data_IF_331855506035
#
_entry.id   IF_331855506035
#
_cell.length_a   1.000
_cell.length_b   1.000
_cell.length_c   1.000
_cell.angle_alpha   90.00
_cell.angle_beta   90.00
_cell.angle_gamma   90.00
#
_symmetry.space_group_name_H-M   'P 1'
#
loop_
_entity.id
_entity.type
_entity.pdbx_description
1 polymer ?
#
# COMPACT_ATOMS: atom_id res chain seq x y z
N UNK A 1 4.17 5.07 7.43
CA UNK A 1 5.25 4.46 6.64
C UNK A 1 5.86 5.77 5.74
N UNK A 2 7.27 5.99 5.84
CA UNK A 2 7.74 7.30 5.41
C UNK A 2 8.44 7.08 3.65
N UNK A 3 8.18 8.46 3.08
CA UNK A 3 8.86 8.30 1.82
C UNK A 3 9.85 7.44 1.44
N UNK A 4 9.82 6.70 0.19
CA UNK A 4 11.11 5.54 0.13
C UNK A 4 11.74 4.61 0.73
N UNK A 5 10.68 4.12 1.88
CA UNK A 5 10.41 2.47 2.49
C UNK A 5 9.93 2.01 1.67
N UNK A 6 10.82 0.51 1.80
CA UNK A 6 10.01 -0.32 1.24
C UNK A 6 9.41 -1.61 2.43
N UNK A 7 8.51 -2.74 1.85
CA UNK A 7 8.32 -3.64 2.91
C UNK A 7 7.85 -4.67 2.22
N UNK A 8 7.45 -5.64 2.79
CA UNK A 8 6.26 -7.07 1.85
C UNK A 8 5.22 -6.98 3.03
N UNK A 9 4.08 -7.36 1.97
CA UNK A 9 2.61 -6.81 2.64
C UNK A 9 2.75 -8.35 3.79
N UNK A 10 2.51 -8.45 4.08
CA UNK A 10 1.46 -9.32 5.84
C UNK A 10 0.36 -9.67 5.72
N UNK A 11 -0.47 -8.50 5.13
CA UNK A 11 -1.51 -8.75 5.02
C UNK A 11 -2.22 -7.55 5.38
N UNK A 12 -3.71 -7.64 5.82
CA UNK A 12 -4.52 -6.18 5.58
C UNK A 12 -5.68 -6.42 7.18
N UNK A 13 -5.90 -5.27 7.70
CA UNK A 13 -6.63 -4.74 8.89
C UNK A 13 -8.14 -4.55 8.41
N UNK A 14 -8.58 -4.55 7.60
CA UNK A 14 -9.62 -4.38 7.12
C UNK A 14 -10.15 -5.12 6.23
N UNK A 15 -11.38 -5.97 5.79
CA UNK A 15 -12.00 -6.99 5.31
C UNK A 15 -12.28 -6.70 3.72
N UNK A 16 -12.86 -5.64 3.89
CA UNK A 16 -13.51 -4.84 3.03
C UNK A 16 -12.90 -4.54 1.66
N UNK A 17 -11.80 -3.45 2.63
CA UNK A 17 -10.75 -2.77 2.12
C UNK A 17 -9.63 -3.83 1.11
N UNK A 18 -9.61 -5.10 2.18
CA UNK A 18 -8.83 -6.24 1.53
C UNK A 18 -9.05 -6.63 0.09
N UNK A 19 -9.86 -6.91 0.18
CA UNK A 19 -10.64 -7.43 -1.18
C UNK A 19 -10.57 -6.29 -2.60
N UNK A 20 -10.30 -4.96 -2.44
CA UNK A 20 -10.23 -4.04 -3.17
C UNK A 20 -8.78 -4.27 -3.59
N UNK A 21 -7.73 -4.52 -2.47
CA UNK A 21 -6.65 -4.27 -2.69
C UNK A 21 -5.83 -5.53 -3.11
N UNK A 22 -6.27 -6.60 -2.67
CA UNK A 22 -6.10 -7.77 -3.79
C UNK A 22 -6.25 -7.68 -5.23
N UNK A 23 -6.86 -7.38 -5.63
CA UNK A 23 -7.58 -6.67 -7.24
C UNK A 23 -6.45 -6.11 -7.38
N UNK A 24 -6.12 -5.10 -6.59
CA UNK A 24 -5.47 -4.15 -7.40
C UNK A 24 -3.80 -4.42 -7.20
N UNK A 25 -3.84 -6.24 -6.66
CA UNK A 25 -2.29 -6.62 -6.91
C UNK A 25 -1.69 -6.29 -5.98
N UNK A 26 -1.96 -5.82 -4.86
CA UNK A 26 -1.42 -5.85 -3.38
C UNK A 26 -1.86 -7.21 -2.73
N UNK A 27 -0.93 -7.95 -3.01
CA UNK A 27 -0.94 -9.14 -2.85
C UNK A 27 0.05 -9.87 -1.17
N UNK A 28 -0.69 -9.98 -0.13
CA UNK A 28 0.78 -10.82 0.91
C UNK A 28 1.89 -11.38 -0.11
N UNK A 29 2.98 -11.51 1.06
CA UNK A 29 4.27 -11.68 0.40
C UNK A 29 4.79 -11.07 -0.88
N UNK A 30 4.38 -9.87 -0.96
CA UNK A 30 4.73 -8.93 -2.53
C UNK A 30 5.40 -7.99 -1.52
N UNK A 31 6.14 -7.10 -2.44
CA UNK A 31 7.27 -6.11 -1.59
C UNK A 31 6.12 -4.78 -2.23
N UNK A 32 6.39 -4.07 -1.52
CA UNK A 32 5.53 -2.45 -1.88
C UNK A 32 6.53 -1.80 -1.50
N UNK A 33 6.46 -0.36 -2.39
CA UNK A 33 7.51 0.33 -2.06
C UNK A 33 6.92 1.88 -1.86
N UNK A 34 6.34 2.60 -0.78
CA UNK A 34 5.73 3.70 -0.48
C UNK A 34 6.87 5.04 -1.20
N UNK A 35 6.69 5.44 -2.25
CA UNK A 35 7.24 6.75 -2.95
C UNK A 35 6.92 8.28 -2.42
N UNK A 36 6.01 8.47 -2.16
CA UNK A 36 5.46 9.97 -1.73
C UNK A 36 3.98 10.03 -1.52
N UNK A 37 3.55 10.76 -0.42
CA UNK A 37 2.49 11.58 -0.25
C UNK A 37 2.12 12.73 -0.63
N UNK A 38 0.82 12.87 -1.29
CA UNK A 38 0.39 14.19 -1.65
C UNK A 38 0.29 15.42 -0.95
N UNK A 39 0.18 16.46 -0.90
CA UNK A 39 0.24 17.59 0.33
C UNK A 39 -0.48 17.48 1.34
N UNK A 40 -1.23 16.99 1.20
CA UNK A 40 -2.28 16.78 2.50
C UNK A 40 -2.49 15.64 2.90
N UNK A 41 -2.08 14.58 2.80
CA UNK A 41 -2.17 13.36 3.16
C UNK A 41 -2.44 12.06 1.56
N UNK A 42 -2.91 12.57 1.32
CA UNK A 42 -4.19 11.80 0.26
C UNK A 42 -4.04 12.39 -0.80
N UNK A 43 -3.85 11.39 -1.92
CA UNK A 43 -3.48 10.20 -2.12
C UNK A 43 -2.45 9.82 -1.87
N UNK A 44 -1.93 8.28 -1.28
CA UNK A 44 -0.59 7.89 -1.30
C UNK A 44 -0.05 7.32 -2.29
N UNK A 45 1.22 7.77 -2.88
CA UNK A 45 1.55 6.74 -3.91
C UNK A 45 2.31 5.91 -3.73
N UNK A 46 2.21 4.30 -4.09
CA UNK A 46 3.11 3.20 -3.94
C UNK A 46 3.46 2.50 -5.25
N UNK A 47 4.07 1.72 -4.82
CA UNK A 47 5.02 0.90 -6.23
C UNK A 47 5.07 -0.49 -5.96
N UNK A 48 3.93 -1.51 -6.83
CA UNK A 48 4.13 -2.70 -6.20
C UNK A 48 3.76 -3.46 -7.93
N UNK A 49 4.51 -4.26 -7.55
CA UNK A 49 4.59 -5.39 -8.76
C UNK A 49 5.04 -4.60 -10.14
N UNK A 50 5.59 -3.75 -9.90
CA UNK A 50 6.33 -2.77 -11.33
C UNK A 50 5.51 -2.01 -11.57
N UNK A 51 4.43 -1.73 -10.82
CA UNK A 51 2.81 -0.59 -10.71
C UNK A 51 3.43 0.49 -10.04
N UNK A 52 2.82 1.65 -10.34
CA UNK A 52 2.96 2.92 -9.28
C UNK A 52 1.08 3.10 -9.38
N UNK A 53 0.57 2.98 -8.14
CA UNK A 53 -0.82 3.33 -7.85
C UNK A 53 -0.58 3.97 -6.61
N UNK A 54 -1.80 4.57 -6.68
CA UNK A 54 -2.18 5.77 -5.88
C UNK A 54 -3.54 5.13 -4.98
N UNK A 55 -3.42 5.44 -3.68
CA UNK A 55 -4.32 5.14 -3.00
C UNK A 55 -4.71 6.11 -2.00
N UNK A 56 -5.87 6.16 -1.30
CA UNK A 56 -6.26 7.23 -0.36
C UNK A 56 -5.42 6.64 1.12
N UNK A 57 -5.43 7.45 1.94
CA UNK A 57 -4.98 7.21 3.40
C UNK A 57 -5.71 6.35 3.72
N UNK A 58 -6.78 6.03 4.07
CA UNK A 58 -7.59 5.05 4.62
C UNK A 58 -7.30 3.66 4.26
N UNK A 59 -6.98 3.29 2.82
CA UNK A 59 -6.79 2.05 2.34
C UNK A 59 -5.65 1.99 2.40
N UNK A 60 -3.97 2.73 2.38
CA UNK A 60 -2.81 2.63 2.94
C UNK A 60 -3.07 2.09 3.78
N UNK A 61 -3.68 2.94 4.93
CA UNK A 61 -3.29 2.44 6.28
C UNK A 61 -3.63 1.17 7.10
N UNK A 62 -4.31 0.07 6.28
CA UNK A 62 -4.93 -1.19 6.37
C UNK A 62 -3.84 -2.14 5.96
N UNK A 63 -3.16 -1.80 5.11
CA UNK A 63 -1.73 -2.53 4.84
C UNK A 63 -0.98 -2.75 5.64
N UNK A 64 -0.98 -4.17 6.36
CA UNK A 64 0.26 -4.62 7.36
C UNK A 64 1.33 -4.85 6.51
N UNK A 65 2.67 -4.17 7.03
CA UNK A 65 4.13 -4.75 6.78
C UNK A 65 4.81 -5.05 6.90
N UNK A 66 5.85 -6.00 7.05
CA UNK A 66 6.23 -6.87 7.24
C UNK A 66 7.93 -6.24 7.05
N UNK A 67 8.73 -6.13 7.94
CA UNK A 67 9.62 -5.51 8.01
C UNK A 67 11.35 -6.58 8.45
#
# INVERSE_FOLDING_TARGET
MVPGETGVISGFTDEQISVKLLEMGFLPGTAVRFNFTAPFGDPVCVSVSGYDLSLRLEEASTISILN
#
